data_IF_367646866519
#
_entry.id   IF_367646866519
#
_cell.length_a   1.000
_cell.length_b   1.000
_cell.length_c   1.000
_cell.angle_alpha   90.00
_cell.angle_beta   90.00
_cell.angle_gamma   90.00
#
_symmetry.space_group_name_H-M   'P 1'
#
loop_
_entity.id
_entity.type
_entity.pdbx_description
1 polymer ?
#
# COMPACT_ATOMS: atom_id res chain seq x y z
N UNK A 1 9.66 19.05 -19.84
CA UNK A 1 10.17 18.88 -18.45
C UNK A 1 9.11 17.34 -17.89
N UNK A 2 10.41 17.16 -17.13
CA UNK A 2 10.25 15.61 -16.40
C UNK A 2 9.78 16.17 -15.06
N UNK A 3 8.34 15.21 -14.79
CA UNK A 3 8.53 14.90 -13.12
C UNK A 3 8.59 14.09 -12.82
N UNK A 4 9.33 13.80 -11.53
CA UNK A 4 9.71 12.55 -10.78
C UNK A 4 9.05 12.39 -10.00
N UNK A 5 7.79 11.27 -10.05
CA UNK A 5 6.96 10.64 -9.38
C UNK A 5 7.86 9.32 -7.86
N UNK A 6 6.98 10.36 -6.65
CA UNK A 6 7.37 9.25 -5.12
C UNK A 6 7.29 7.68 -5.69
N UNK A 7 7.87 6.99 -5.26
CA UNK A 7 7.75 5.69 -5.30
C UNK A 7 6.51 5.38 -4.60
N UNK A 8 5.68 6.47 -3.80
CA UNK A 8 4.28 5.97 -3.36
C UNK A 8 3.32 6.24 -4.56
N UNK A 9 3.17 7.42 -5.02
CA UNK A 9 2.51 7.45 -6.25
C UNK A 9 2.64 6.93 -7.26
N UNK A 10 3.49 5.96 -7.72
CA UNK A 10 3.86 4.57 -8.60
C UNK A 10 3.18 3.67 -8.01
N UNK A 11 3.35 3.30 -6.86
CA UNK A 11 2.73 2.64 -5.98
C UNK A 11 1.14 2.78 -6.31
N UNK A 12 0.65 3.65 -5.89
CA UNK A 12 -0.70 4.30 -5.96
C UNK A 12 -1.19 3.70 -7.45
N UNK A 13 -0.77 4.44 -8.71
CA UNK A 13 -0.95 4.27 -10.17
C UNK A 13 -0.61 2.81 -10.69
N UNK A 14 0.30 1.75 -10.00
CA UNK A 14 0.35 0.00 -10.20
C UNK A 14 -0.81 -0.39 -9.51
N UNK A 15 -1.41 0.10 -8.14
CA UNK A 15 -2.76 -0.72 -7.30
C UNK A 15 -3.89 -0.07 -7.81
N UNK A 16 -3.84 1.02 -8.23
CA UNK A 16 -5.32 1.25 -8.99
C UNK A 16 -5.73 0.70 -10.30
N UNK A 17 -4.21 0.08 -11.02
CA UNK A 17 -4.69 -1.11 -12.53
C UNK A 17 -5.76 -2.17 -12.08
N UNK A 18 -5.45 -2.55 -10.64
CA UNK A 18 -6.24 -4.02 -10.62
C UNK A 18 -7.67 -3.94 -10.62
N UNK A 19 -8.33 -4.29 -11.40
CA UNK A 19 -10.04 -4.17 -11.49
C UNK A 19 -10.55 -4.14 -10.26
N UNK A 20 -10.01 -5.15 -9.03
CA UNK A 20 -10.73 -5.66 -7.94
C UNK A 20 -10.31 -3.89 -6.88
N UNK A 21 -9.58 -3.18 -7.23
CA UNK A 21 -9.31 -2.20 -6.07
C UNK A 21 -10.66 -0.56 -6.87
N UNK A 22 -10.97 -0.18 -5.59
CA UNK A 22 -11.85 0.56 -5.58
C UNK A 22 -11.07 1.86 -5.73
N UNK A 23 -10.08 1.94 -3.93
CA UNK A 23 -9.80 3.30 -3.72
C UNK A 23 -8.29 2.38 -2.99
N UNK A 24 -7.38 3.77 -3.09
CA UNK A 24 -5.83 3.15 -2.32
C UNK A 24 -5.44 4.44 -1.69
N UNK A 25 -4.67 4.38 -0.71
CA UNK A 25 -3.77 5.32 -0.20
C UNK A 25 -2.05 4.91 -0.16
N UNK A 26 -1.53 5.58 -0.07
CA UNK A 26 -0.04 5.42 -0.42
C UNK A 26 1.08 6.26 0.52
N UNK A 27 1.72 5.98 1.39
CA UNK A 27 2.83 6.72 1.25
C UNK A 27 4.04 6.00 1.77
N UNK A 28 5.28 6.89 1.09
CA UNK A 28 6.76 6.56 1.79
C UNK A 28 7.37 7.15 2.87
N UNK A 29 7.81 5.84 3.74
CA UNK A 29 8.77 6.62 4.80
C UNK A 29 9.68 5.57 5.36
N UNK A 30 10.71 6.20 5.80
CA UNK A 30 12.20 5.53 6.32
C UNK A 30 12.31 3.93 5.04
N UNK A 31 12.09 3.89 4.11
CA UNK A 31 12.30 3.17 2.74
C UNK A 31 11.47 2.12 2.76
N UNK A 32 10.21 1.98 3.66
CA UNK A 32 8.96 1.32 3.47
C UNK A 32 8.08 2.09 2.51
N UNK A 33 6.73 1.47 1.24
CA UNK A 33 5.96 2.05 0.92
C UNK A 33 5.08 1.31 1.65
N UNK A 34 3.76 2.34 2.27
CA UNK A 34 2.96 1.61 2.74
C UNK A 34 1.37 1.67 2.02
N UNK A 35 1.03 0.63 1.63
CA UNK A 35 -0.23 0.77 0.76
C UNK A 35 -1.67 0.53 1.70
N UNK A 36 -2.92 1.00 1.28
CA UNK A 36 -3.77 0.55 1.76
C UNK A 36 -4.88 0.49 0.86
N UNK A 37 -5.74 -0.53 0.79
CA UNK A 37 -6.73 -0.62 -0.84
C UNK A 37 -8.05 -1.08 0.20
N UNK A 38 -8.37 -0.44 -0.94
CA UNK A 38 -10.30 -0.72 -0.51
C UNK A 38 -11.10 -1.67 -1.88
N UNK A 39 -10.78 -2.36 -1.73
CA UNK A 39 -11.98 -3.33 -3.06
C UNK A 39 -13.62 -3.45 -3.11
N UNK A 40 -13.83 -3.84 -4.16
CA UNK A 40 -15.10 -3.87 -4.08
C UNK A 40 -15.94 -4.74 -3.68
N UNK A 41 -17.25 -5.64 -3.69
CA UNK A 41 -17.70 -6.64 -3.27
C UNK A 41 -16.97 -7.70 -3.26
N UNK A 42 -16.59 -8.45 -2.08
CA UNK A 42 -16.37 -9.38 -1.50
C UNK A 42 -15.22 -10.59 -2.02
N UNK A 43 -14.70 -11.07 -1.85
CA UNK A 43 -13.69 -11.69 -1.86
C UNK A 43 -13.41 -12.69 -0.35
N UNK A 44 -13.57 -13.94 -0.43
CA UNK A 44 -12.98 -14.54 -0.06
C UNK A 44 -11.69 -14.27 0.83
N UNK A 45 -11.58 -14.84 2.24
CA UNK A 45 -9.87 -14.17 2.51
C UNK A 45 -8.33 -14.57 1.99
N UNK A 46 -9.03 -15.99 0.94
CA UNK A 46 -8.07 -16.79 0.41
C UNK A 46 -7.67 -15.41 -1.07
N UNK A 47 -8.67 -14.97 -1.80
CA UNK A 47 -8.43 -14.05 -2.98
C UNK A 47 -7.75 -12.55 -2.67
N UNK A 48 -8.33 -12.20 -1.15
CA UNK A 48 -7.74 -11.67 -0.43
C UNK A 48 -6.07 -10.95 -0.42
N UNK A 49 -5.94 -12.33 -0.28
CA UNK A 49 -4.38 -12.46 -0.03
C UNK A 49 -3.66 -12.54 -0.98
N UNK A 50 -4.42 -13.36 -1.99
CA UNK A 50 -3.53 -13.27 -3.24
C UNK A 50 -3.62 -11.88 -4.20
N UNK A 51 -4.88 -11.31 -3.72
CA UNK A 51 -4.60 -9.43 -4.47
C UNK A 51 -3.62 -9.30 -3.62
N UNK A 52 -3.40 -8.93 -2.21
CA UNK A 52 -2.37 -8.20 -2.01
C UNK A 52 -0.89 -8.89 -1.97
N UNK A 53 -0.72 -9.80 -2.02
CA UNK A 53 0.45 -10.87 -2.79
C UNK A 53 0.76 -10.74 -4.22
N UNK A 54 -0.19 -10.06 -5.24
CA UNK A 54 -0.01 -9.75 -6.09
C UNK A 54 0.41 -8.16 -6.22
N UNK A 55 -0.07 -7.40 -5.39
CA UNK A 55 0.26 -6.42 -5.49
C UNK A 55 1.41 -5.49 -4.98
N UNK A 56 1.84 -6.29 -3.65
CA UNK A 56 3.12 -6.61 -3.46
C UNK A 56 4.49 -6.60 -4.54
N UNK A 57 4.26 -8.09 -5.43
CA UNK A 57 4.79 -8.11 -5.98
C UNK A 57 5.32 -7.59 -7.24
N UNK A 58 4.12 -6.73 -7.95
CA UNK A 58 4.00 -5.88 -9.08
C UNK A 58 4.70 -4.68 -8.77
N UNK A 59 5.01 -4.20 -7.37
CA UNK A 59 5.03 -2.98 -6.45
C UNK A 59 6.51 -3.21 -6.52
N UNK A 60 6.75 -4.16 -5.89
CA UNK A 60 8.31 -4.63 -5.77
C UNK A 60 9.18 -4.84 -7.07
N UNK A 61 8.54 -5.17 -8.30
CA UNK A 61 9.20 -5.27 -9.47
C UNK A 61 9.41 -4.01 -10.28
N UNK A 62 8.21 -3.31 -10.23
CA UNK A 62 8.37 -1.74 -10.97
C UNK A 62 9.34 -1.04 -9.94
N UNK A 63 9.38 -0.45 -8.73
CA UNK A 63 10.34 -0.12 -8.06
C UNK A 63 11.49 -0.69 -7.79
N UNK A 64 11.67 -1.90 -8.11
CA UNK A 64 13.12 -2.78 -7.86
C UNK A 64 13.32 -2.40 -6.21
N UNK A 65 12.31 -2.85 -5.44
CA UNK A 65 12.59 -2.39 -3.75
C UNK A 65 12.29 -4.20 -3.87
N UNK A 66 12.79 -4.81 -2.09
CA UNK A 66 12.55 -5.71 -1.56
C UNK A 66 10.70 -5.76 -1.34
N UNK A 67 10.46 -6.68 -1.84
CA UNK A 67 9.18 -7.01 -1.12
C UNK A 67 8.86 -7.04 0.10
N UNK A 68 9.57 -7.03 1.27
CA UNK A 68 9.50 -6.61 2.69
C UNK A 68 9.28 -5.00 2.90
N UNK A 69 9.72 -4.28 2.02
CA UNK A 69 9.50 -2.86 1.98
C UNK A 69 8.13 -2.31 1.90
N UNK A 70 7.39 -3.07 1.62
CA UNK A 70 5.56 -2.82 0.73
C UNK A 70 5.15 -3.71 1.79
N UNK A 71 4.18 -2.63 2.44
CA UNK A 71 3.07 -2.86 3.27
C UNK A 71 1.96 -2.74 2.92
N UNK A 72 1.36 -3.92 2.69
CA UNK A 72 0.04 -3.51 1.96
C UNK A 72 -0.95 -4.63 2.70
N UNK A 73 -2.19 -3.62 2.86
CA UNK A 73 -3.21 -4.10 4.13
C UNK A 73 -4.45 -3.75 3.45
N UNK A 74 -6.44 -4.51 4.21
CA UNK A 74 -7.16 -3.62 3.58
C UNK A 74 -7.29 -2.89 4.93
N UNK A 75 -6.76 -2.86 5.80
CA UNK A 75 -7.29 -1.99 6.87
C UNK A 75 -8.19 -0.90 6.62
N UNK A 76 -9.21 -0.32 7.08
CA UNK A 76 -10.24 0.44 7.36
C UNK A 76 -9.68 1.84 7.74
N UNK A 77 -9.05 1.30 8.97
CA UNK A 77 -8.65 2.55 10.05
C UNK A 77 -7.56 3.02 9.43
N UNK A 78 -6.48 2.36 9.21
CA UNK A 78 -5.19 2.62 8.61
C UNK A 78 -5.24 3.72 6.82
N UNK A 79 -6.38 3.36 6.32
CA UNK A 79 -6.63 3.90 5.19
C UNK A 79 -7.02 5.34 5.24
N UNK A 80 -8.06 5.38 6.30
CA UNK A 80 -8.95 6.62 6.80
C UNK A 80 -7.59 7.53 7.56
N UNK A 81 -6.97 7.05 8.35
CA UNK A 81 -5.78 7.72 9.09
C UNK A 81 -4.34 8.15 8.24
N UNK A 82 -4.31 7.39 6.89
CA UNK A 82 -3.19 8.10 6.08
C UNK A 82 -3.85 9.31 5.00
N UNK A 83 -5.24 9.27 5.34
CA UNK A 83 -5.57 10.70 4.20
C UNK A 83 -4.90 12.27 5.40
N UNK A 84 -4.52 13.00 4.64
CA UNK A 84 -3.70 14.10 5.28
C UNK A 84 -2.63 13.89 6.56
N UNK A 85 -2.27 12.55 6.34
CA UNK A 85 -1.10 13.04 7.53
C UNK A 85 -0.02 13.47 7.28
N UNK A 86 0.47 13.80 8.93
CA UNK A 86 1.46 14.70 8.72
C UNK A 86 2.91 14.01 8.72
N UNK A 87 4.00 14.16 8.90
CA UNK A 87 5.22 13.46 9.03
C UNK A 87 5.34 13.00 10.30
N UNK A 88 5.23 13.42 11.19
CA UNK A 88 4.91 12.86 12.85
C UNK A 88 4.05 11.67 12.83
N UNK A 89 3.07 12.13 12.09
CA UNK A 89 1.81 10.57 12.18
C UNK A 89 2.52 9.30 11.05
N UNK A 90 3.40 9.83 10.27
CA UNK A 90 3.83 8.23 9.53
C UNK A 90 4.64 7.51 10.41
N UNK A 91 5.98 8.09 11.09
CA UNK A 91 6.09 7.22 11.88
C UNK A 91 5.29 5.82 12.96
N UNK A 92 4.12 6.48 13.26
CA UNK A 92 2.75 5.64 14.17
C UNK A 92 2.16 4.87 12.75
N UNK A 93 2.05 5.26 11.49
CA UNK A 93 1.23 4.66 10.82
C UNK A 93 2.21 3.19 10.28
N UNK A 94 3.56 3.67 10.05
CA UNK A 94 4.32 2.66 9.65
C UNK A 94 4.52 1.67 10.63
N UNK A 95 4.43 2.09 12.00
CA UNK A 95 4.92 1.54 12.80
C UNK A 95 3.55 0.30 12.97
N UNK A 96 2.22 1.05 13.46
CA UNK A 96 0.87 0.23 12.30
C UNK A 96 0.59 -0.88 11.45
N UNK A 97 1.35 -0.53 10.36
CA UNK A 97 1.34 -0.88 9.19
C UNK A 97 1.99 -2.64 9.22
N UNK A 98 3.06 -2.30 10.14
CA UNK A 98 4.38 -3.32 9.93
C UNK A 98 3.83 -4.44 11.32
N UNK A 99 2.88 -4.05 12.05
CA UNK A 99 2.37 -5.12 13.07
C UNK A 99 1.60 -5.97 12.50
N UNK A 100 0.53 -5.37 11.27
CA UNK A 100 -0.21 -5.83 10.90
C UNK A 100 0.21 -7.34 9.61
N UNK A 101 1.69 -6.77 9.40
CA UNK A 101 1.70 -7.69 8.40
C UNK A 101 2.43 -9.10 9.16
N UNK A 102 2.88 -9.00 10.42
CA UNK A 102 3.43 -10.04 11.27
C UNK A 102 2.58 -11.08 11.61
N UNK A 103 1.22 -10.74 11.45
CA UNK A 103 0.24 -11.35 12.00
C UNK A 103 -0.12 -13.07 11.08
#
# INVERSE_FOLDING_TARGET
MFTIQSQANIAENIVLSFEQVVAVRTFEHNGYVVVAVLTGPIFSQAERQELLQSIKDMVADTLEISQSHILASYDMELFRAMDNISDNEKDKLLEKAMQMQSI
#
